data_IF_411577478927
#
_entry.id   IF_411577478927
#
_cell.length_a   1.000
_cell.length_b   1.000
_cell.length_c   1.000
_cell.angle_alpha   90.00
_cell.angle_beta   90.00
_cell.angle_gamma   90.00
#
_symmetry.space_group_name_H-M   'P 1'
#
loop_
_entity.id
_entity.type
_entity.pdbx_description
1 polymer ?
#
# COMPACT_ATOMS: atom_id res chain seq x y z
N UNK A 1 7.27 -9.87 -5.88
CA UNK A 1 6.01 -10.64 -5.58
C UNK A 1 5.04 -9.67 -6.42
N UNK A 2 4.56 -10.18 -7.55
CA UNK A 2 3.76 -9.30 -8.43
C UNK A 2 2.33 -8.91 -7.82
N UNK A 3 1.50 -8.31 -8.35
CA UNK A 3 0.34 -7.43 -7.98
C UNK A 3 -0.03 -8.47 -8.47
N UNK A 4 -0.40 -9.54 -9.66
CA UNK A 4 -1.07 -10.85 -9.48
C UNK A 4 -1.22 -11.72 -8.65
N UNK A 5 0.03 -11.70 -8.18
CA UNK A 5 0.01 -13.51 -7.05
C UNK A 5 -0.29 -12.55 -5.93
N UNK A 6 -0.48 -11.70 -5.50
CA UNK A 6 -0.88 -11.22 -4.16
C UNK A 6 -2.42 -11.29 -4.27
N UNK A 7 -3.23 -10.70 -5.57
CA UNK A 7 -4.60 -11.16 -5.55
C UNK A 7 -4.46 -12.48 -5.86
N UNK A 8 -4.45 -13.19 -6.16
CA UNK A 8 -4.54 -14.58 -5.96
C UNK A 8 -4.75 -15.22 -4.80
N UNK A 9 -3.19 -14.97 -3.97
CA UNK A 9 -3.10 -15.64 -2.47
C UNK A 9 -4.12 -15.04 -1.75
N UNK A 10 -5.01 -13.41 -2.02
CA UNK A 10 -6.17 -13.15 -1.51
C UNK A 10 -7.54 -13.87 -1.83
N UNK A 11 -7.93 -14.53 -2.75
CA UNK A 11 -8.36 -14.77 -3.28
C UNK A 11 -8.70 -16.63 -2.94
N UNK A 12 -7.73 -17.29 -2.94
CA UNK A 12 -7.56 -18.57 -2.19
C UNK A 12 -8.16 -18.95 -1.00
N UNK A 13 -8.23 -17.78 -0.18
CA UNK A 13 -7.73 -18.32 1.34
C UNK A 13 -9.59 -18.15 2.00
N UNK A 14 -10.45 -18.91 2.86
CA UNK A 14 -11.68 -18.62 3.21
C UNK A 14 -11.07 -18.22 4.57
N UNK A 15 -11.36 -16.75 4.61
CA UNK A 15 -10.80 -16.09 5.44
C UNK A 15 -11.46 -15.58 6.31
N UNK A 16 -12.02 -15.76 7.79
CA UNK A 16 -12.57 -15.78 8.99
C UNK A 16 -12.54 -14.16 9.06
N UNK A 17 -13.37 -13.19 9.07
CA UNK A 17 -13.10 -11.35 8.82
C UNK A 17 -11.97 -11.10 9.95
N UNK A 18 -11.54 -11.52 10.80
CA UNK A 18 -10.46 -11.11 11.87
C UNK A 18 -9.10 -11.03 11.08
N UNK A 19 -9.28 -12.06 10.30
CA UNK A 19 -7.71 -12.37 9.29
C UNK A 19 -7.85 -11.38 7.71
N UNK A 20 -9.32 -10.97 7.57
CA UNK A 20 -8.82 -10.56 6.28
C UNK A 20 -8.75 -9.27 6.40
N UNK A 21 -8.33 -8.31 7.58
CA UNK A 21 -7.77 -6.99 7.34
C UNK A 21 -6.23 -7.15 7.42
N UNK A 22 -5.80 -8.58 8.42
CA UNK A 22 -4.89 -8.13 8.44
C UNK A 22 -3.71 -8.62 7.35
N UNK A 23 -4.30 -9.62 6.11
CA UNK A 23 -3.94 -9.87 5.12
C UNK A 23 -3.91 -9.38 4.29
N UNK A 24 -5.25 -8.27 3.69
CA UNK A 24 -4.59 -7.02 3.04
C UNK A 24 -4.19 -5.76 3.61
N UNK A 25 -3.82 -5.79 4.86
CA UNK A 25 -2.87 -4.67 5.01
C UNK A 25 -1.25 -5.52 4.78
N UNK A 26 -1.02 -6.78 5.31
CA UNK A 26 0.88 -7.52 4.61
C UNK A 26 0.11 -7.45 3.13
N UNK A 27 -0.41 -7.54 2.59
CA UNK A 27 -0.25 -7.62 0.86
C UNK A 27 -0.02 -5.81 0.32
N UNK A 28 -0.98 -5.39 1.19
CA UNK A 28 -0.60 -3.54 1.08
C UNK A 28 1.01 -3.39 1.01
N UNK A 29 1.30 -3.90 2.46
CA UNK A 29 2.49 -3.58 2.36
C UNK A 29 4.47 -4.26 1.80
N UNK A 30 3.65 -5.66 1.18
CA UNK A 30 4.22 -6.32 0.58
C UNK A 30 4.12 -5.22 -1.59
N UNK A 31 3.37 -4.82 -2.01
CA UNK A 31 3.32 -4.54 -2.61
C UNK A 31 3.64 -3.03 -2.93
N UNK A 32 4.22 -2.58 -1.71
CA UNK A 32 4.10 -0.76 -1.35
C UNK A 32 5.99 -1.11 -1.48
N UNK A 33 6.21 -1.75 -0.60
CA UNK A 33 7.47 -2.34 -0.62
C UNK A 33 8.72 -3.23 -1.80
N UNK A 34 7.47 -3.56 -2.90
CA UNK A 34 7.99 -4.01 -4.43
C UNK A 34 8.47 -3.19 -4.95
N UNK A 35 7.93 -1.38 -5.27
CA UNK A 35 7.86 -0.71 -5.67
C UNK A 35 9.03 0.00 -5.98
N UNK A 36 9.75 0.34 -7.20
CA UNK A 36 11.13 0.88 -7.09
C UNK A 36 11.11 2.33 -6.78
N UNK A 37 12.11 2.56 -6.07
CA UNK A 37 12.61 4.14 -5.54
C UNK A 37 12.16 5.05 -6.59
N UNK A 38 11.20 5.83 -6.11
CA UNK A 38 11.18 7.04 -6.24
C UNK A 38 9.94 6.81 -7.44
N UNK A 39 9.16 6.05 -7.36
CA UNK A 39 8.00 5.49 -7.58
C UNK A 39 7.05 6.72 -7.48
N UNK A 40 6.19 7.42 -8.28
CA UNK A 40 4.97 7.84 -7.75
C UNK A 40 3.55 7.08 -7.13
N UNK A 41 3.91 6.75 -6.06
CA UNK A 41 2.93 5.95 -5.29
C UNK A 41 1.53 6.03 -5.45
N UNK A 42 1.21 7.56 -5.85
CA UNK A 42 -0.39 8.05 -6.35
C UNK A 42 -0.59 7.17 -8.01
N UNK A 43 0.73 7.13 -8.55
CA UNK A 43 0.43 6.47 -10.12
C UNK A 43 -0.07 5.66 -10.03
N UNK A 44 1.10 4.68 -9.02
CA UNK A 44 1.46 3.44 -9.34
C UNK A 44 -0.02 2.73 -8.69
N UNK A 45 -0.26 3.19 -7.58
CA UNK A 45 -1.48 2.70 -6.66
C UNK A 45 -3.03 2.78 -8.02
N UNK A 46 -2.89 4.44 -8.61
CA UNK A 46 -4.10 4.24 -9.84
C UNK A 46 -3.93 3.14 -10.86
N UNK A 47 -2.67 2.84 -11.01
CA UNK A 47 -2.29 1.31 -11.97
C UNK A 47 -2.85 0.10 -11.54
N UNK A 48 -2.63 -0.06 -10.30
CA UNK A 48 -2.83 -1.27 -9.48
C UNK A 48 -4.62 -1.50 -9.62
N UNK A 49 -5.17 -0.54 -9.22
CA UNK A 49 -6.82 -0.43 -9.22
C UNK A 49 -7.03 -0.82 -10.52
N UNK A 50 -6.39 -0.25 -12.05
CA UNK A 50 -7.27 -0.82 -13.00
C UNK A 50 -6.76 -1.94 -13.35
N UNK A 51 -5.76 -2.26 -12.72
CA UNK A 51 -5.71 -4.33 -12.83
C UNK A 51 -6.28 -5.06 -12.02
N UNK A 52 -6.70 -4.73 -11.05
CA UNK A 52 -7.59 -5.49 -9.95
C UNK A 52 -9.17 -6.08 -10.97
N UNK A 53 -9.38 -7.33 -11.28
CA UNK A 53 -10.41 -7.72 -11.66
C UNK A 53 -11.59 -6.97 -10.84
N UNK A 54 -12.86 -6.69 -11.33
CA UNK A 54 -14.07 -6.01 -11.75
C UNK A 54 -14.61 -6.84 -11.72
N UNK A 55 -14.56 -8.21 -10.37
CA UNK A 55 -15.07 -9.30 -10.33
C UNK A 55 -15.91 -8.93 -8.92
N UNK A 56 -17.28 -9.30 -9.52
CA UNK A 56 -18.53 -9.31 -8.33
C UNK A 56 -18.48 -9.58 -7.45
N UNK A 57 -17.51 -10.73 -6.88
CA UNK A 57 -17.63 -11.63 -5.80
C UNK A 57 -15.86 -11.44 -5.27
N UNK A 58 -15.46 -9.99 -4.97
CA UNK A 58 -14.28 -10.21 -4.28
C UNK A 58 -14.19 -10.84 -3.11
N UNK A 59 -13.09 -11.23 -2.41
CA UNK A 59 -13.16 -11.41 -1.31
C UNK A 59 -12.77 -10.05 0.11
N UNK A 60 -13.65 -10.61 1.25
CA UNK A 60 -13.37 -9.14 1.97
C UNK A 60 -11.79 -8.62 1.93
N UNK A 61 -10.92 -9.83 2.37
CA UNK A 61 -9.55 -9.31 1.88
C UNK A 61 -9.19 -8.54 1.07
N UNK A 62 -9.67 -8.53 -0.58
CA UNK A 62 -9.24 -8.28 -1.51
C UNK A 62 -10.40 -6.92 -1.81
N UNK A 63 -10.94 -6.56 -1.16
CA UNK A 63 -12.42 -5.39 -0.96
C UNK A 63 -11.00 -4.41 -0.21
N UNK A 64 -10.71 -4.87 1.09
CA UNK A 64 -9.74 -4.20 2.06
C UNK A 64 -8.35 -3.69 1.28
N UNK A 65 -7.65 -4.65 0.69
CA UNK A 65 -6.69 -4.23 -0.01
C UNK A 65 -6.88 -3.67 -1.24
N UNK A 66 -8.12 -3.26 -1.76
CA UNK A 66 -8.63 -2.22 -3.00
C UNK A 66 -8.59 -0.90 -2.08
N UNK A 67 -9.52 -1.44 -1.02
CA UNK A 67 -9.68 0.09 0.10
C UNK A 67 -8.03 1.30 0.26
N UNK A 68 -7.04 -0.03 0.75
CA UNK A 68 -6.04 0.51 0.88
C UNK A 68 -5.06 1.26 -0.58
N UNK A 69 -5.14 0.71 -1.92
CA UNK A 69 -5.00 1.27 -2.83
C UNK A 69 -5.50 2.26 -3.19
N UNK A 70 -6.69 2.53 -2.64
CA UNK A 70 -7.54 3.96 -3.16
C UNK A 70 -7.34 4.94 -2.31
N UNK A 71 -6.96 4.50 -0.74
CA UNK A 71 -6.45 5.67 0.18
C UNK A 71 -4.77 6.27 -0.33
N UNK A 72 -4.12 5.31 -0.85
CA UNK A 72 -2.70 5.37 -1.59
C UNK A 72 -3.23 6.38 -2.70
N UNK A 73 -4.02 6.13 -3.18
CA UNK A 73 -4.09 6.97 -4.92
C UNK A 73 -4.87 8.00 -4.32
N UNK A 74 -5.24 8.21 -3.28
CA UNK A 74 -5.92 9.45 -3.03
C UNK A 74 -4.71 10.52 -1.83
N UNK A 75 -4.11 9.54 -1.50
CA UNK A 75 -2.93 10.49 -0.56
C UNK A 75 -2.44 11.48 -1.28
N UNK A 76 -2.74 13.31 -0.75
CA UNK A 76 -1.83 13.93 -0.80
C UNK A 76 -0.92 13.56 -0.54
N UNK A 77 0.32 13.68 -1.27
CA UNK A 77 1.67 13.53 -0.83
C UNK A 77 2.16 14.63 0.33
N UNK A 78 1.94 13.93 1.70
CA UNK A 78 2.23 14.67 2.66
C UNK A 78 4.26 14.82 2.83
N UNK A 79 4.33 15.90 2.19
CA UNK A 79 5.74 15.91 2.30
C UNK A 79 6.45 15.49 3.44
N UNK A 80 7.55 14.53 3.49
CA UNK A 80 8.47 13.89 4.72
C UNK A 80 8.87 15.32 5.50
N UNK A 81 8.49 15.57 6.85
CA UNK A 81 8.94 16.63 7.41
C UNK A 81 9.91 16.24 8.07
N UNK A 82 10.86 16.38 7.49
CA UNK A 82 12.62 15.50 8.55
C UNK A 82 12.34 16.44 10.03
N UNK A 83 11.88 15.76 10.65
CA UNK A 83 12.31 16.58 12.08
C UNK A 83 13.53 16.24 12.61
N UNK A 84 14.62 16.90 11.84
CA UNK A 84 16.15 17.13 12.07
C UNK A 84 16.38 18.82 11.81
N UNK A 85 16.63 19.38 13.12
CA UNK A 85 16.76 20.83 12.93
C UNK A 85 18.42 20.72 12.83
N UNK A 86 18.55 21.76 12.33
CA UNK A 86 20.13 22.02 12.33
C UNK A 86 20.90 22.01 13.15
N UNK A 87 21.75 20.82 13.69
CA UNK A 87 22.79 21.26 14.93
C UNK A 87 23.70 22.29 14.39
N UNK A 88 23.16 23.35 15.21
CA UNK A 88 24.26 25.03 15.28
C UNK A 88 25.11 24.61 15.82
N UNK A 89 26.08 24.18 15.28
CA UNK A 89 27.20 24.15 16.15
C UNK A 89 27.93 25.11 17.05
N UNK A 90 27.65 25.24 17.56
CA UNK A 90 28.31 26.64 19.16
C UNK A 90 29.80 26.12 19.04
N UNK A 91 31.09 26.66 18.09
CA UNK A 91 31.98 26.82 18.80
C UNK A 91 32.12 27.40 19.86
N UNK A 92 32.68 26.83 21.12
CA UNK A 92 32.78 27.07 22.32
C UNK A 92 34.35 27.43 22.13
N UNK A 93 34.00 28.98 21.93
CA UNK A 93 35.64 30.04 21.84
C UNK A 93 36.02 29.75 23.17
#
# INVERSE_FOLDING_TARGET
MTLAQIIDGLSQRPVADENAERMARQAFLHWLLSQPAGTDMRQAAGAALRRLPAQPCLSLAQELFRDCLRDAARAAFMRPVRRGCPRVRRRLH
#
